data_IF_208165553458
#
_entry.id   IF_208165553458
#
_cell.length_a   1.000
_cell.length_b   1.000
_cell.length_c   1.000
_cell.angle_alpha   90.00
_cell.angle_beta   90.00
_cell.angle_gamma   90.00
#
_symmetry.space_group_name_H-M   'P 1'
#
loop_
_entity.id
_entity.type
_entity.pdbx_description
1 polymer ?
#
# COMPACT_ATOMS: atom_id res chain seq x y z
N UNK A 1 6.71 -7.17 27.98
CA UNK A 1 7.25 -7.35 26.76
C UNK A 1 5.90 -8.42 25.40
N UNK A 2 5.19 -7.26 24.98
CA UNK A 2 4.29 -7.63 24.55
C UNK A 2 4.88 -8.32 22.84
N UNK A 3 4.34 -10.00 22.90
CA UNK A 3 4.80 -10.58 21.49
C UNK A 3 3.92 -9.90 20.22
N UNK A 4 4.01 -9.03 19.82
CA UNK A 4 4.02 -8.29 18.60
C UNK A 4 4.19 -9.76 17.70
N UNK A 5 3.01 -10.69 17.30
CA UNK A 5 2.87 -11.39 16.69
C UNK A 5 3.32 -11.32 15.19
N UNK A 6 4.29 -11.66 14.76
CA UNK A 6 5.06 -11.51 13.52
C UNK A 6 4.54 -12.24 11.97
N UNK A 7 2.83 -12.24 12.47
CA UNK A 7 1.93 -12.26 11.43
C UNK A 7 1.59 -10.70 11.16
N UNK A 8 1.83 -10.08 12.18
CA UNK A 8 1.41 -8.77 11.91
C UNK A 8 2.02 -7.76 10.71
N UNK A 9 3.60 -8.24 11.08
CA UNK A 9 4.64 -7.27 9.99
C UNK A 9 4.55 -7.94 9.03
N UNK A 10 4.37 -9.08 8.41
CA UNK A 10 4.26 -9.55 7.48
C UNK A 10 3.12 -9.22 6.54
N UNK A 11 2.00 -8.45 7.15
CA UNK A 11 1.02 -7.83 6.65
C UNK A 11 1.22 -6.39 6.43
N UNK A 12 2.40 -5.59 6.13
CA UNK A 12 2.80 -4.65 6.00
C UNK A 12 3.20 -4.49 4.28
N UNK A 13 3.56 -5.43 4.11
CA UNK A 13 4.11 -6.09 2.89
C UNK A 13 2.96 -6.11 2.26
N UNK A 14 2.56 -7.00 2.36
CA UNK A 14 0.44 -7.30 1.74
C UNK A 14 -0.25 -6.02 1.69
N UNK A 15 0.06 -5.14 2.83
CA UNK A 15 -1.25 -4.00 2.82
C UNK A 15 -0.79 -2.61 1.43
N UNK A 16 0.77 -2.90 1.36
CA UNK A 16 1.54 -2.10 -0.03
C UNK A 16 1.49 -3.06 -1.11
N UNK A 17 0.90 -4.20 -1.13
CA UNK A 17 0.29 -5.27 -2.02
C UNK A 17 -1.42 -5.15 -2.46
N UNK A 18 -2.23 -5.01 -1.60
CA UNK A 18 -3.22 -5.15 -1.90
C UNK A 18 -3.83 -3.95 -2.26
N UNK A 19 -3.25 -2.52 -2.14
CA UNK A 19 -3.50 -1.43 -3.10
C UNK A 19 -3.25 -1.72 -4.49
N UNK A 20 -3.00 -2.88 -4.75
CA UNK A 20 -2.42 -2.67 -6.31
C UNK A 20 -3.29 -4.18 -7.00
N UNK A 21 -3.63 -4.91 -6.56
CA UNK A 21 -4.44 -6.20 -6.66
C UNK A 21 -6.03 -5.58 -7.30
N UNK A 22 -6.45 -4.77 -7.00
CA UNK A 22 -8.13 -3.90 -7.52
C UNK A 22 -7.46 -2.87 -8.92
N UNK A 23 -7.62 -3.59 -10.03
CA UNK A 23 -8.23 -3.13 -11.21
C UNK A 23 -7.61 -3.78 -12.40
N UNK A 24 -8.95 -4.69 -12.68
CA UNK A 24 -9.33 -4.73 -14.08
C UNK A 24 -10.86 -4.89 -14.59
N UNK A 25 -11.60 -3.45 -14.31
CA UNK A 25 -12.82 -2.85 -14.85
C UNK A 25 -12.44 -1.55 -15.33
N UNK A 26 -12.57 -1.92 -16.73
CA UNK A 26 -12.76 -0.84 -17.89
C UNK A 26 -13.25 0.29 -17.06
N UNK A 27 -13.25 1.53 -16.57
CA UNK A 27 -13.73 2.44 -16.58
C UNK A 27 -13.51 3.62 -17.15
N UNK A 28 -14.61 4.22 -17.58
CA UNK A 28 -14.80 5.39 -18.22
C UNK A 28 -14.29 6.50 -17.84
N UNK A 29 -13.61 7.87 -18.63
CA UNK A 29 -13.32 8.87 -17.44
C UNK A 29 -14.64 9.31 -17.07
N UNK A 30 -14.38 9.90 -15.58
CA UNK A 30 -15.27 11.11 -15.21
C UNK A 30 -15.15 11.99 -15.84
N UNK A 31 -15.44 13.21 -15.94
CA UNK A 31 -15.54 14.92 -16.14
C UNK A 31 -14.31 15.39 -14.72
N UNK A 32 -13.57 15.84 -14.49
CA UNK A 32 -13.14 16.22 -13.85
C UNK A 32 -13.65 18.27 -13.50
N UNK A 33 -13.51 18.75 -12.66
CA UNK A 33 -13.44 20.26 -12.38
C UNK A 33 -12.56 21.14 -13.12
N UNK A 34 -13.10 21.86 -14.02
CA UNK A 34 -11.80 22.48 -14.53
C UNK A 34 -10.59 23.29 -13.76
N UNK A 35 -10.81 23.75 -12.72
CA UNK A 35 -10.02 24.42 -12.08
C UNK A 35 -8.62 23.86 -11.69
N UNK A 36 -8.61 22.67 -11.40
CA UNK A 36 -7.07 22.47 -10.79
C UNK A 36 -6.58 21.43 -12.58
N UNK A 37 -5.55 21.50 -12.06
CA UNK A 37 -4.60 20.69 -12.78
C UNK A 37 -5.00 19.01 -12.69
N UNK A 38 -5.12 18.63 -14.21
CA UNK A 38 -5.80 16.98 -13.50
C UNK A 38 -4.26 16.33 -12.42
N UNK A 39 -4.83 15.81 -11.08
CA UNK A 39 -3.74 14.52 -11.35
C UNK A 39 -4.03 13.27 -11.58
N UNK A 40 -3.11 12.85 -11.76
CA UNK A 40 -3.17 11.07 -12.00
C UNK A 40 -2.61 10.14 -11.37
N UNK A 41 -3.34 9.25 -11.00
CA UNK A 41 -2.75 7.62 -10.12
C UNK A 41 -2.08 6.59 -11.21
N UNK A 42 -0.45 6.38 -10.89
CA UNK A 42 -0.10 5.71 -11.95
C UNK A 42 0.45 4.39 -11.10
N UNK A 43 0.06 3.00 -11.62
CA UNK A 43 0.26 1.96 -11.14
C UNK A 43 1.42 1.09 -12.52
N UNK A 44 2.28 0.79 -11.77
CA UNK A 44 2.90 -0.04 -13.02
C UNK A 44 3.37 -1.19 -12.36
N UNK A 45 3.30 -2.22 -12.70
CA UNK A 45 3.75 -3.55 -12.20
C UNK A 45 4.68 -4.29 -13.58
N UNK A 46 5.56 -4.98 -13.41
CA UNK A 46 6.79 -5.70 -13.79
C UNK A 46 6.98 -6.98 -13.12
N UNK A 47 6.74 -7.60 -13.64
CA UNK A 47 6.76 -9.55 -13.24
C UNK A 47 7.94 -10.09 -14.36
N UNK A 48 9.04 -11.27 -13.66
CA UNK A 48 9.86 -11.66 -14.75
C UNK A 48 9.09 -12.82 -15.24
N UNK A 49 9.05 -12.70 -16.67
CA UNK A 49 8.51 -13.75 -17.49
C UNK A 49 6.79 -13.25 -17.88
N UNK A 50 6.08 -12.03 -17.24
CA UNK A 50 4.92 -11.76 -17.72
C UNK A 50 5.20 -10.28 -18.07
N UNK A 51 4.33 -9.85 -19.08
CA UNK A 51 4.15 -8.54 -19.70
C UNK A 51 4.16 -7.71 -18.75
N UNK A 52 4.72 -6.42 -18.65
CA UNK A 52 4.39 -4.92 -17.58
C UNK A 52 2.98 -4.49 -17.92
N UNK A 53 2.32 -4.22 -17.05
CA UNK A 53 1.09 -4.39 -17.14
C UNK A 53 1.35 -2.70 -15.86
N UNK A 54 0.38 -1.47 -16.71
CA UNK A 54 0.35 -0.27 -16.47
C UNK A 54 -1.01 0.22 -16.27
N UNK A 55 -1.29 1.14 -15.32
CA UNK A 55 -2.88 1.51 -15.42
C UNK A 55 -2.82 3.03 -14.82
N UNK A 56 -3.24 3.78 -15.73
CA UNK A 56 -3.07 5.41 -14.96
C UNK A 56 -4.77 5.99 -14.85
N UNK A 57 -5.22 6.35 -13.91
CA UNK A 57 -6.56 6.75 -13.19
C UNK A 57 -6.44 8.51 -12.86
N UNK A 58 -7.36 8.87 -13.33
CA UNK A 58 -7.52 10.65 -12.89
C UNK A 58 -7.89 9.94 -11.13
N UNK A 59 -7.29 11.03 -10.65
CA UNK A 59 -7.24 10.69 -9.04
C UNK A 59 -8.83 11.39 -8.61
N UNK A 60 -9.35 12.27 -9.13
CA UNK A 60 -10.98 12.32 -8.85
C UNK A 60 -11.55 10.64 -8.88
N UNK A 61 -11.06 10.17 -9.91
CA UNK A 61 -11.75 8.88 -10.38
C UNK A 61 -11.72 7.70 -9.25
N UNK A 62 -10.94 7.64 -8.43
CA UNK A 62 -10.70 6.22 -7.21
C UNK A 62 -11.93 6.68 -6.48
N UNK A 63 -12.26 7.95 -5.72
CA UNK A 63 -13.09 7.25 -4.93
C UNK A 63 -14.60 6.65 -5.71
N UNK A 64 -14.85 6.74 -6.98
CA UNK A 64 -15.99 6.69 -7.19
C UNK A 64 -15.37 5.26 -7.83
N UNK A 65 -14.48 4.79 -7.95
CA UNK A 65 -14.04 3.26 -8.16
C UNK A 65 -13.72 2.49 -6.80
N UNK A 66 -14.08 3.11 -5.69
CA UNK A 66 -13.78 2.68 -4.64
C UNK A 66 -15.58 2.30 -3.78
N UNK A 67 -16.10 3.30 -4.32
CA UNK A 67 -17.34 3.32 -3.73
C UNK A 67 -18.08 2.24 -4.80
N UNK A 68 -17.69 1.71 -5.86
CA UNK A 68 -18.47 0.41 -6.50
C UNK A 68 -17.56 -1.12 -6.22
N UNK A 69 -16.49 -0.78 -5.83
CA UNK A 69 -15.68 -2.07 -4.74
C UNK A 69 -14.76 -1.98 -3.37
N UNK A 70 -16.43 -1.54 -2.42
CA UNK A 70 -16.39 -1.17 -0.97
C UNK A 70 -15.31 -2.04 -0.73
N UNK A 71 -15.40 -3.53 -1.16
CA UNK A 71 -14.45 -5.19 -0.09
C UNK A 71 -13.58 -5.26 -0.91
N UNK A 72 -13.02 -4.62 -1.76
CA UNK A 72 -12.13 -4.93 -2.78
C UNK A 72 -10.46 -4.62 -2.08
N UNK A 73 -10.53 -4.08 -0.75
CA UNK A 73 -8.74 -3.98 -0.11
C UNK A 73 -9.24 -4.58 1.66
N UNK A 74 -10.56 -4.99 1.79
CA UNK A 74 -10.72 -5.08 3.23
C UNK A 74 -12.14 -5.87 3.27
N UNK A 75 -11.97 -6.78 3.89
CA UNK A 75 -13.84 -7.73 3.68
C UNK A 75 -13.41 -7.98 5.36
N UNK A 76 -14.72 -7.70 6.00
CA UNK A 76 -14.91 -8.01 7.53
C UNK A 76 -13.51 -7.30 8.75
N UNK A 77 -13.48 -6.04 7.99
CA UNK A 77 -12.20 -5.71 8.92
C UNK A 77 -11.02 -6.38 8.32
N UNK A 78 -10.76 -7.13 7.49
CA UNK A 78 -9.64 -8.03 7.27
C UNK A 78 -9.17 -7.90 6.18
N UNK A 79 -7.58 -7.65 5.93
CA UNK A 79 -6.92 -7.08 4.40
C UNK A 79 -6.79 -8.57 4.21
N UNK A 80 -7.07 -9.06 3.03
CA UNK A 80 -6.70 -10.27 2.18
C UNK A 80 -5.25 -10.27 1.34
N UNK A 81 -4.20 -10.77 2.29
CA UNK A 81 -2.89 -10.96 1.88
C UNK A 81 -2.53 -11.91 0.93
N UNK A 82 -3.14 -12.63 -0.14
CA UNK A 82 -3.26 -13.45 -0.62
C UNK A 82 -2.89 -15.02 0.03
N UNK A 83 -2.65 -16.24 -0.31
CA UNK A 83 -2.51 -17.49 0.35
C UNK A 83 -3.31 -17.71 1.41
N UNK A 84 -4.79 -17.14 1.58
CA UNK A 84 -5.73 -17.08 2.77
C UNK A 84 -5.16 -16.89 3.90
N UNK A 85 -4.53 -15.65 3.62
CA UNK A 85 -4.30 -15.35 5.00
C UNK A 85 -4.92 -13.69 4.94
N UNK A 86 -5.28 -13.61 6.88
CA UNK A 86 -6.33 -12.01 6.60
C UNK A 86 -5.57 -11.41 7.93
N UNK A 87 -5.59 -9.96 7.22
CA UNK A 87 -5.30 -9.55 9.01
C UNK A 87 -5.76 -8.43 9.12
N UNK A 88 -6.30 -8.11 10.53
CA UNK A 88 -7.46 -7.31 11.05
C UNK A 88 -6.70 -6.06 11.03
N UNK A 89 -7.40 -4.56 10.49
CA UNK A 89 -6.85 -3.47 10.53
C UNK A 89 -6.55 -3.05 11.80
N UNK A 90 -7.10 -2.96 13.19
CA UNK A 90 -6.67 -2.63 14.27
C UNK A 90 -5.37 -3.63 14.69
N UNK A 91 -4.77 -4.60 14.42
CA UNK A 91 -3.35 -5.25 14.44
C UNK A 91 -2.37 -4.39 13.57
N UNK A 92 -2.76 -3.92 12.07
CA UNK A 92 -1.76 -3.18 11.51
C UNK A 92 -1.79 -1.77 11.91
N UNK A 93 -2.59 -0.77 12.62
CA UNK A 93 -2.54 -0.44 13.45
C UNK A 93 -1.56 -0.24 14.60
N UNK A 94 -1.99 -0.96 15.61
CA UNK A 94 -0.91 -0.87 16.81
C UNK A 94 0.96 -1.60 16.43
N UNK A 95 0.55 -2.21 15.01
CA UNK A 95 2.29 -2.56 14.98
C UNK A 95 2.59 -1.08 14.03
N UNK A 96 1.94 -0.36 13.61
CA UNK A 96 2.33 1.04 13.05
C UNK A 96 2.60 2.18 14.20
N UNK A 97 1.79 2.25 15.52
CA UNK A 97 2.04 3.05 16.77
C UNK A 97 2.94 2.84 17.13
N UNK A 98 3.97 1.49 17.14
CA UNK A 98 4.60 0.68 17.56
C UNK A 98 6.08 0.94 17.16
N UNK A 99 5.83 1.05 15.62
CA UNK A 99 7.53 1.53 14.88
C UNK A 99 7.29 3.10 14.84
N UNK A 100 6.07 4.05 15.07
CA UNK A 100 6.09 5.03 15.31
C UNK A 100 7.06 5.67 16.34
N UNK A 101 6.55 4.77 17.56
CA UNK A 101 7.28 4.94 19.06
C UNK A 101 9.01 4.39 19.04
N UNK A 102 9.39 3.43 17.68
CA UNK A 102 10.69 2.71 18.29
C UNK A 102 11.34 3.63 17.96
N UNK A 103 12.49 4.15 18.78
CA UNK A 103 13.79 4.77 18.56
C UNK A 103 15.12 3.97 17.40
N UNK A 104 14.42 3.02 16.58
CA UNK A 104 15.27 1.67 15.85
C UNK A 104 14.03 0.85 15.08
N UNK A 105 14.73 -0.12 14.08
CA UNK A 105 13.87 -0.83 13.51
C UNK A 105 13.19 -2.14 13.94
N UNK A 106 11.74 -1.83 13.85
CA UNK A 106 11.34 -3.22 14.53
C UNK A 106 11.46 -4.49 13.37
N UNK A 107 11.74 -5.61 14.55
CA UNK A 107 11.59 -6.95 13.73
C UNK A 107 10.90 -7.98 13.86
N UNK A 108 10.36 -8.61 13.32
CA UNK A 108 9.93 -9.92 13.90
C UNK A 108 9.92 -11.04 13.16
N UNK A 109 9.54 -12.33 13.73
CA UNK A 109 10.15 -13.60 12.83
C UNK A 109 8.79 -14.60 12.88
N UNK A 110 8.24 -15.26 11.60
CA UNK A 110 7.28 -15.77 11.56
C UNK A 110 7.24 -16.72 10.55
N UNK A 111 7.40 -18.13 10.93
CA UNK A 111 7.25 -19.42 10.04
C UNK A 111 8.40 -18.97 8.84
N UNK A 112 9.70 -18.97 9.32
CA UNK A 112 10.66 -18.59 8.72
C UNK A 112 11.71 -17.84 7.72
N UNK A 113 10.22 -16.53 8.06
CA UNK A 113 10.33 -14.91 7.91
C UNK A 113 10.66 -14.25 8.32
N UNK A 114 11.95 -13.44 8.15
CA UNK A 114 12.02 -12.54 9.25
C UNK A 114 11.62 -10.92 8.45
N UNK A 115 10.74 -10.00 9.25
CA UNK A 115 10.34 -8.85 8.82
C UNK A 115 10.86 -7.98 9.51
N UNK A 116 11.37 -6.62 9.05
CA UNK A 116 11.70 -5.64 9.40
C UNK A 116 11.17 -4.45 9.08
N UNK A 117 10.79 -3.57 9.56
CA UNK A 117 10.32 -2.11 9.61
C UNK A 117 10.45 -0.99 10.24
N UNK A 118 11.19 -0.29 9.18
CA UNK A 118 11.79 0.97 9.67
C UNK A 118 11.59 2.08 8.98
N UNK A 119 11.26 3.33 10.19
CA UNK A 119 10.80 5.24 10.03
C UNK A 119 12.27 5.76 9.77
N UNK A 120 12.78 6.22 8.60
CA UNK A 120 13.45 7.04 8.33
C UNK A 120 13.07 8.19 7.66
N UNK A 121 12.70 9.46 8.72
CA UNK A 121 12.57 10.84 8.67
C UNK A 121 10.88 10.61 7.89
N UNK A 122 10.25 10.96 6.76
CA UNK A 122 9.21 10.81 6.35
C UNK A 122 8.94 9.36 5.37
N UNK A 123 10.04 8.24 5.54
CA UNK A 123 9.78 7.39 4.71
C UNK A 123 9.66 6.36 5.31
N UNK A 124 9.11 5.17 5.29
CA UNK A 124 9.21 3.83 5.88
C UNK A 124 9.46 2.88 4.78
N UNK A 125 10.67 2.04 5.19
CA UNK A 125 10.81 0.92 4.47
C UNK A 125 10.71 -0.79 5.82
N UNK A 126 10.09 -1.56 5.01
CA UNK A 126 9.54 -2.66 4.80
C UNK A 126 10.38 -4.14 4.30
N UNK A 127 10.98 -4.41 5.09
CA UNK A 127 12.16 -5.47 4.59
C UNK A 127 11.81 -7.17 4.63
N UNK A 128 11.53 -7.84 4.09
CA UNK A 128 10.90 -9.21 4.17
C UNK A 128 11.50 -9.94 3.72
N UNK A 129 12.38 -10.74 4.35
CA UNK A 129 13.12 -12.47 4.24
C UNK A 129 12.54 -13.40 4.19
N UNK A 130 12.19 -14.48 3.50
CA UNK A 130 11.91 -15.83 3.65
C UNK A 130 12.23 -16.94 2.72
N UNK A 131 13.51 -18.04 3.06
CA UNK A 131 13.63 -18.74 2.39
C UNK A 131 14.93 -18.35 1.06
N UNK A 132 15.36 -17.09 1.98
CA UNK A 132 16.63 -16.68 0.57
C UNK A 132 16.14 -15.72 0.42
N UNK A 133 14.78 -15.40 -0.10
CA UNK A 133 14.46 -14.27 -1.32
C UNK A 133 14.11 -12.89 0.02
N UNK A 134 14.13 -11.95 -0.63
CA UNK A 134 13.99 -10.38 0.17
C UNK A 134 13.10 -9.79 -0.80
N UNK A 135 11.99 -9.42 -0.14
CA UNK A 135 10.95 -8.45 -0.74
C UNK A 135 11.26 -6.94 0.26
N UNK A 136 11.52 -5.98 -0.51
CA UNK A 136 11.40 -4.50 -0.18
C UNK A 136 10.19 -3.59 -0.41
N UNK A 137 9.44 -3.33 0.70
CA UNK A 137 8.67 -1.89 0.01
C UNK A 137 8.94 -0.86 0.50
N UNK A 138 8.43 0.37 -0.07
CA UNK A 138 9.03 1.18 0.23
C UNK A 138 7.48 2.74 0.10
N UNK A 139 7.39 3.62 1.30
CA UNK A 139 6.49 4.58 0.67
C UNK A 139 6.30 5.45 2.12
N UNK A 140 5.48 6.67 1.54
CA UNK A 140 5.71 8.09 2.66
C UNK A 140 4.83 7.58 3.85
N UNK A 141 5.77 8.07 5.60
CA UNK A 141 4.58 7.45 6.51
C UNK A 141 3.17 7.95 6.90
N UNK A 142 3.06 9.04 5.75
CA UNK A 142 1.99 9.93 6.08
C UNK A 142 0.71 9.22 5.22
N UNK A 143 0.83 8.24 4.32
CA UNK A 143 0.13 7.70 3.16
C UNK A 143 -0.29 6.61 4.21
N UNK A 144 0.97 5.86 4.71
CA UNK A 144 0.49 5.07 5.89
C UNK A 144 -0.34 5.28 6.93
N UNK A 145 -0.22 6.61 7.40
CA UNK A 145 -1.01 7.33 8.98
C UNK A 145 -2.45 7.33 8.27
N UNK A 146 -2.49 8.08 7.03
CA UNK A 146 -4.04 8.05 6.53
C UNK A 146 -4.80 6.85 5.73
N UNK A 147 -3.75 5.49 5.17
CA UNK A 147 -4.53 4.57 4.88
C UNK A 147 -5.07 3.67 6.22
N UNK A 148 -4.50 4.37 7.51
CA UNK A 148 -4.62 3.67 8.95
C UNK A 148 -5.63 4.45 9.55
N UNK A 149 -6.28 6.05 8.97
CA UNK A 149 -6.89 6.73 9.62
C UNK A 149 -8.19 6.43 9.90
N UNK A 150 -9.08 6.06 8.87
CA UNK A 150 -10.29 5.23 8.96
C UNK A 150 -10.59 4.82 10.28
N UNK A 151 -12.05 4.70 11.17
CA UNK A 151 -12.12 4.32 12.16
C UNK A 151 -12.44 3.03 11.89
N UNK A 152 -12.56 2.06 12.78
CA UNK A 152 -12.85 0.85 12.60
C UNK A 152 -12.17 -0.46 12.09
N UNK A 153 -13.06 -1.42 11.66
CA UNK A 153 -12.53 -2.25 10.57
C UNK A 153 -12.21 -1.96 9.18
N UNK A 154 -11.49 -0.54 8.86
CA UNK A 154 -11.26 0.50 7.24
C UNK A 154 -10.50 0.59 7.07
N UNK A 155 -9.55 0.49 5.89
CA UNK A 155 -8.51 1.54 5.56
C UNK A 155 -9.35 2.55 4.95
N UNK A 156 -8.68 3.62 4.88
CA UNK A 156 -9.23 4.88 4.28
C UNK A 156 -8.09 5.33 3.01
N UNK A 157 -8.31 4.73 1.65
CA UNK A 157 -7.45 4.64 0.64
C UNK A 157 -7.96 5.75 0.13
N UNK A 158 -9.15 6.49 0.02
CA UNK A 158 -9.15 7.93 -0.62
C UNK A 158 -7.96 8.80 0.51
N UNK A 159 -8.19 8.54 1.70
CA UNK A 159 -7.05 9.38 2.69
C UNK A 159 -5.66 9.06 1.72
N UNK A 160 -5.56 7.55 1.80
CA UNK A 160 -4.22 7.24 1.29
C UNK A 160 -3.51 7.81 -0.26
N UNK A 161 -4.61 7.92 -0.95
CA UNK A 161 -4.66 8.86 -2.14
C UNK A 161 -4.26 9.76 -1.90
N UNK A 162 -5.24 10.51 -1.10
CA UNK A 162 -4.88 12.32 -0.94
C UNK A 162 -3.56 12.32 -0.56
N UNK A 163 -3.18 11.89 0.66
CA UNK A 163 -1.85 11.79 1.43
C UNK A 163 -0.58 11.87 0.15
N UNK A 164 -1.24 10.71 -0.88
CA UNK A 164 0.46 10.60 -1.68
C UNK A 164 0.15 12.10 -2.63
N UNK A 165 -1.43 12.47 -2.92
CA UNK A 165 -1.16 13.08 -3.72
C UNK A 165 -0.90 14.48 -3.60
N UNK A 166 -0.78 14.66 -2.36
CA UNK A 166 0.01 15.71 -1.79
C UNK A 166 1.27 16.30 -1.59
N UNK A 167 2.05 14.64 -2.29
CA UNK A 167 3.66 14.93 -1.90
C UNK A 167 4.29 14.55 -3.66
N UNK A 168 4.07 15.45 -4.35
CA UNK A 168 4.64 15.32 -5.76
C UNK A 168 5.98 14.82 -5.96
N UNK A 169 6.31 14.09 -6.38
CA UNK A 169 7.64 13.14 -6.97
C UNK A 169 7.83 11.86 -5.55
N UNK A 170 6.99 11.79 -4.57
CA UNK A 170 7.12 10.66 -3.71
C UNK A 170 6.19 9.66 -4.36
N UNK A 171 6.80 8.34 -4.44
CA UNK A 171 6.11 6.89 -4.58
C UNK A 171 6.24 6.18 -4.10
N UNK A 172 4.93 4.68 -3.74
CA UNK A 172 5.00 3.35 -3.32
C UNK A 172 6.07 2.69 -3.82
N UNK A 173 6.72 1.89 -3.87
CA UNK A 173 7.49 0.26 -4.27
C UNK A 173 7.39 -0.12 -3.67
N UNK A 174 7.35 -1.33 -4.35
CA UNK A 174 7.49 -2.87 -4.11
C UNK A 174 8.09 -4.04 -4.81
N UNK A 175 9.40 -4.26 -4.04
CA UNK A 175 10.14 -5.40 -4.96
C UNK A 175 10.97 -6.25 -4.13
N UNK A 176 10.55 -7.19 -5.23
CA UNK A 176 11.30 -8.95 -4.79
C UNK A 176 10.61 -10.19 -5.57
N UNK A 177 11.39 -10.78 -5.21
CA UNK A 177 10.85 -12.25 -6.33
C UNK A 177 10.73 -12.17 -7.38
N UNK A 178 11.45 -11.51 -7.98
CA UNK A 178 11.45 -10.72 -9.68
C UNK A 178 9.60 -9.88 -10.06
N UNK A 179 9.00 -8.95 -9.47
CA UNK A 179 8.60 -8.33 -9.16
C UNK A 179 8.86 -6.91 -8.93
N UNK A 180 8.24 -5.90 -9.67
CA UNK A 180 8.58 -4.34 -9.25
C UNK A 180 7.37 -3.61 -9.20
N UNK A 181 6.81 -3.66 -8.59
CA UNK A 181 5.07 -2.18 -8.02
C UNK A 181 5.72 -1.33 -8.06
N UNK A 182 5.25 -0.01 -8.62
CA UNK A 182 5.60 1.63 -8.95
C UNK A 182 4.00 2.14 -8.68
N UNK A 183 3.58 3.16 -7.77
CA UNK A 183 2.61 4.10 -7.57
C UNK A 183 3.12 5.53 -7.14
N UNK A 184 2.32 5.97 -8.00
CA UNK A 184 2.82 7.13 -7.75
C UNK A 184 1.74 8.25 -8.87
N UNK A 185 1.79 9.63 -8.31
CA UNK A 185 0.94 10.57 -8.36
C UNK A 185 1.51 11.44 -9.24
N UNK A 186 1.20 12.23 -10.43
CA UNK A 186 1.52 13.22 -10.93
C UNK A 186 0.67 13.83 -11.99
N UNK A 187 1.01 14.95 -12.76
CA UNK A 187 0.01 15.62 -13.18
C UNK A 187 -0.04 15.33 -14.71
N UNK A 188 0.69 14.03 -15.25
CA UNK A 188 0.75 13.31 -16.70
C UNK A 188 -0.43 12.41 -16.93
N UNK A 189 -0.83 12.52 -17.85
CA UNK A 189 -2.03 11.52 -18.17
C UNK A 189 -1.17 10.15 -18.70
N UNK A 190 -0.38 10.43 -18.89
CA UNK A 190 0.84 8.96 -19.59
C UNK A 190 1.91 9.61 -20.37
N UNK A 191 2.88 8.72 -20.12
CA UNK A 191 4.14 8.45 -20.75
C UNK A 191 4.20 7.08 -21.56
#
# INVERSE_FOLDING_TARGET
MMRVTALVLFAFLAAAAAIVTVAFVMVAPSAQDPGAPPAYLHIQTEEAGAEPGSLTLPVGAVGALLAMAPNAITENGQINLGSGQVLPVDALRNLWAEVQSASGPVTAEHEGAVVRVEKTGEQVTVNAERDGETMLAELPAAVLDAALAADGDRLDIQGAVQALAGRPGDDIRVTGGGRNIRVWIDNEAGQ
#
